data_IF_188167089098
#
_entry.id   IF_188167089098
#
_cell.length_a   1.000
_cell.length_b   1.000
_cell.length_c   1.000
_cell.angle_alpha   90.00
_cell.angle_beta   90.00
_cell.angle_gamma   90.00
#
_symmetry.space_group_name_H-M   'P 1'
#
loop_
_entity.id
_entity.type
_entity.pdbx_description
1 polymer ?
#
# COMPACT_ATOMS: atom_id res chain seq x y z
N UNK A 1 5.96 27.97 -8.25
CA UNK A 1 6.27 26.74 -8.89
C UNK A 1 6.03 26.38 -10.13
N UNK A 2 7.62 25.86 -10.46
CA UNK A 2 8.24 25.60 -11.94
C UNK A 2 7.79 24.31 -12.36
N UNK A 3 6.81 24.20 -13.14
CA UNK A 3 6.32 23.03 -14.05
C UNK A 3 6.96 22.26 -14.66
N UNK A 4 7.62 21.57 -13.83
CA UNK A 4 8.24 20.26 -14.15
C UNK A 4 7.18 19.19 -14.66
N UNK A 5 6.96 19.50 -15.97
CA UNK A 5 5.79 18.06 -16.27
C UNK A 5 6.65 16.97 -16.66
N UNK A 6 6.48 16.29 -15.89
CA UNK A 6 7.01 14.72 -15.93
C UNK A 6 7.05 14.05 -17.55
N UNK A 7 8.05 13.68 -17.61
CA UNK A 7 7.95 13.23 -18.97
C UNK A 7 7.16 11.90 -18.65
N UNK A 8 6.17 11.17 -20.18
CA UNK A 8 5.71 10.10 -20.12
C UNK A 8 6.36 8.84 -19.49
N UNK A 9 7.27 8.70 -19.73
CA UNK A 9 8.07 7.65 -18.84
C UNK A 9 8.23 7.63 -17.56
N UNK A 10 8.44 8.69 -17.15
CA UNK A 10 8.56 9.00 -15.52
C UNK A 10 7.33 9.04 -14.73
N UNK A 11 6.67 9.17 -15.52
CA UNK A 11 5.14 9.16 -15.35
C UNK A 11 5.00 7.62 -14.69
N UNK A 12 4.87 6.77 -16.02
CA UNK A 12 5.07 5.39 -16.05
C UNK A 12 5.87 4.78 -14.53
N UNK A 13 7.14 4.92 -14.68
CA UNK A 13 7.94 4.67 -13.58
C UNK A 13 7.63 4.97 -12.06
N UNK A 14 7.28 6.08 -12.25
CA UNK A 14 6.58 6.83 -10.76
C UNK A 14 4.60 6.31 -10.36
N UNK A 15 4.29 5.97 -11.70
CA UNK A 15 3.30 4.89 -11.53
C UNK A 15 3.37 3.57 -11.14
N UNK A 16 3.88 2.99 -11.75
CA UNK A 16 4.74 1.63 -11.43
C UNK A 16 5.23 1.24 -10.14
N UNK A 17 6.20 2.28 -9.13
CA UNK A 17 6.75 2.18 -7.95
C UNK A 17 5.37 2.54 -6.51
N UNK A 18 4.24 3.28 -7.41
CA UNK A 18 3.21 3.56 -6.49
C UNK A 18 2.54 2.13 -6.50
N UNK A 19 2.49 1.40 -7.74
CA UNK A 19 1.80 0.15 -7.52
C UNK A 19 2.37 -0.75 -6.38
N UNK A 20 3.49 -1.05 -6.75
CA UNK A 20 4.57 -1.88 -5.25
C UNK A 20 4.41 -1.62 -4.14
N UNK A 21 4.64 -0.09 -4.03
CA UNK A 21 4.40 0.37 -2.56
C UNK A 21 3.35 -0.11 -1.92
N UNK A 22 2.22 0.11 -2.30
CA UNK A 22 0.69 -0.26 -2.33
C UNK A 22 0.59 -1.19 -2.17
N UNK A 23 0.78 -2.42 -2.73
CA UNK A 23 1.00 -3.86 -2.97
C UNK A 23 1.64 -4.54 -1.78
N UNK A 24 2.63 -3.87 -1.33
CA UNK A 24 3.66 -4.27 -0.33
C UNK A 24 3.38 -3.87 1.04
N UNK A 25 3.12 -2.90 1.15
CA UNK A 25 2.24 -2.13 2.26
C UNK A 25 1.13 -2.93 2.53
N UNK A 26 0.47 -2.55 1.76
CA UNK A 26 -0.43 -3.97 1.57
C UNK A 26 -0.91 -5.36 2.08
N UNK A 27 -0.15 -5.78 1.55
CA UNK A 27 0.05 -7.23 1.54
C UNK A 27 0.92 -7.43 2.77
N UNK A 28 1.78 -7.00 3.31
CA UNK A 28 2.25 -7.20 4.37
C UNK A 28 1.94 -6.80 5.53
N UNK A 29 0.95 -5.81 6.31
CA UNK A 29 -0.19 -5.35 6.66
C UNK A 29 -1.07 -6.55 6.73
N UNK A 30 -1.31 -6.54 6.20
CA UNK A 30 -2.96 -7.59 6.05
C UNK A 30 -2.29 -9.01 6.62
N UNK A 31 -1.17 -9.66 5.96
CA UNK A 31 -0.85 -10.71 5.94
C UNK A 31 0.03 -10.86 7.76
N UNK A 32 0.58 -9.85 8.17
CA UNK A 32 0.80 -10.25 9.57
C UNK A 32 -0.57 -9.97 10.84
N UNK A 33 -1.10 -8.99 9.65
CA UNK A 33 -2.78 -9.04 11.01
C UNK A 33 -3.41 -10.21 10.80
N UNK A 34 -3.00 -10.98 9.66
CA UNK A 34 -4.38 -12.15 9.85
C UNK A 34 -2.73 -13.15 10.52
N UNK A 35 -2.04 -13.52 10.47
CA UNK A 35 -1.10 -14.57 11.46
C UNK A 35 -0.98 -13.78 12.72
N UNK A 36 -1.46 -13.12 12.86
CA UNK A 36 -1.98 -12.33 14.64
C UNK A 36 -3.23 -12.86 15.18
N UNK A 37 -3.73 -12.40 14.27
CA UNK A 37 -5.57 -13.07 14.44
C UNK A 37 -5.91 -14.65 14.31
N UNK A 38 -5.19 -15.17 13.80
CA UNK A 38 -4.72 -16.58 13.69
C UNK A 38 -4.22 -16.91 15.54
N UNK A 39 -3.31 -16.47 15.23
CA UNK A 39 -2.55 -17.04 16.73
C UNK A 39 -3.71 -16.54 18.21
N UNK A 40 -4.10 -15.57 17.91
CA UNK A 40 -5.14 -15.10 18.97
C UNK A 40 -6.46 -15.56 18.88
N UNK A 41 -6.65 -16.07 18.14
CA UNK A 41 -8.22 -16.28 17.88
C UNK A 41 -8.42 -17.75 17.42
N UNK A 42 -7.41 -18.11 17.13
CA UNK A 42 -7.12 -20.09 16.99
C UNK A 42 -7.93 -20.06 15.92
N UNK A 43 -8.70 -18.98 14.92
CA UNK A 43 -9.39 -19.32 14.00
C UNK A 43 -8.83 -18.49 12.68
N UNK A 44 -9.60 -18.66 11.37
CA UNK A 44 -8.92 -17.76 9.87
C UNK A 44 -9.78 -16.43 9.69
N UNK A 45 -8.37 -15.19 9.49
CA UNK A 45 -9.16 -14.03 9.52
C UNK A 45 -10.23 -14.11 8.06
N UNK A 46 -11.97 -13.34 8.80
CA UNK A 46 -12.63 -13.38 7.40
C UNK A 46 -11.78 -12.55 6.28
N UNK A 47 -11.62 -13.23 5.14
CA UNK A 47 -11.35 -12.17 3.81
C UNK A 47 -11.90 -10.80 3.55
N UNK A 48 -13.07 -10.53 4.11
CA UNK A 48 -13.48 -9.36 4.01
C UNK A 48 -12.04 -8.08 5.16
N UNK A 49 -12.28 -8.74 6.60
CA UNK A 49 -11.25 -7.85 7.45
C UNK A 49 -9.41 -8.21 6.66
N UNK A 50 -9.13 -8.68 5.82
CA UNK A 50 -8.32 -9.18 5.63
C UNK A 50 -8.16 -7.73 4.03
N UNK A 51 -9.03 -7.85 3.69
CA UNK A 51 -9.28 -7.09 1.88
C UNK A 51 -9.37 -5.70 2.86
N UNK A 52 -9.83 -5.19 3.60
CA UNK A 52 -10.46 -3.73 4.59
C UNK A 52 -8.62 -3.47 4.82
N UNK A 53 -7.63 -4.00 5.94
CA UNK A 53 -6.41 -4.17 6.09
C UNK A 53 -5.44 -3.56 4.95
N UNK A 54 -5.87 -4.38 4.06
CA UNK A 54 -4.73 -4.60 2.59
C UNK A 54 -5.06 -2.81 2.09
N UNK A 55 -6.70 -2.91 1.72
CA UNK A 55 -6.23 -1.65 1.00
C UNK A 55 -6.03 -0.23 1.92
N UNK A 56 -6.59 -0.35 3.26
CA UNK A 56 -6.73 0.48 4.07
C UNK A 56 -4.82 0.97 4.15
N UNK A 57 -4.06 -0.09 4.39
CA UNK A 57 -2.55 -0.20 4.68
C UNK A 57 -1.61 0.46 3.46
N UNK A 58 -2.34 0.37 2.22
CA UNK A 58 -1.59 0.24 0.59
C UNK A 58 -1.99 1.46 0.76
N UNK A 59 -3.34 2.02 0.71
CA UNK A 59 -3.77 3.85 0.65
C UNK A 59 -2.62 4.72 0.99
N UNK A 60 -2.36 4.26 2.76
CA UNK A 60 -1.54 5.17 3.76
C UNK A 60 -0.18 5.00 3.10
N UNK A 61 0.25 4.02 2.56
CA UNK A 61 1.40 3.72 2.01
C UNK A 61 1.79 4.57 0.59
N UNK A 62 0.63 4.89 -0.53
CA UNK A 62 0.72 5.33 -1.38
C UNK A 62 0.62 6.74 -1.32
N UNK A 63 -0.34 7.17 -0.48
CA UNK A 63 -0.53 8.64 0.40
C UNK A 63 0.86 9.64 0.62
N UNK A 64 1.71 8.56 1.62
CA UNK A 64 2.74 8.83 2.36
C UNK A 64 3.95 9.36 1.16
N UNK A 65 4.13 8.37 0.26
CA UNK A 65 4.68 8.50 -1.00
C UNK A 65 4.43 9.18 -1.62
N UNK A 66 3.74 9.72 -2.09
CA UNK A 66 3.60 11.33 -2.49
C UNK A 66 3.91 12.32 -1.71
N UNK A 67 3.43 12.42 -0.62
CA UNK A 67 3.80 13.49 -0.01
C UNK A 67 6.07 13.69 0.48
N UNK A 68 6.16 12.08 0.11
CA UNK A 68 7.56 11.92 0.46
C UNK A 68 8.36 12.35 -1.06
N UNK A 69 8.22 12.12 -2.06
CA UNK A 69 8.58 12.49 -3.81
C UNK A 69 8.52 14.10 -3.65
N UNK A 70 6.88 14.62 -3.26
CA UNK A 70 6.80 16.06 -3.83
C UNK A 70 7.60 16.75 -2.38
N UNK A 71 7.85 16.38 -1.35
CA UNK A 71 8.95 17.20 -0.77
C UNK A 71 10.39 17.23 -1.02
#
# INVERSE_FOLDING_TARGET
MSDHSLSPGQAVVRWILHVFIFLGAGGVAAGLSALAYQAVAQTQTPLGIYAVIFAASGLIAYRQTEHVLDA
#
